data_IF_249708683690
#
_entry.id   IF_249708683690
#
_cell.length_a   1.000
_cell.length_b   1.000
_cell.length_c   1.000
_cell.angle_alpha   90.00
_cell.angle_beta   90.00
_cell.angle_gamma   90.00
#
_symmetry.space_group_name_H-M   'P 1'
#
loop_
_entity.id
_entity.type
_entity.pdbx_description
1 polymer ?
#
# COMPACT_ATOMS: atom_id res chain seq x y z
N UNK A 1 19.30 13.88 -28.95
CA UNK A 1 17.96 13.08 -29.71
C UNK A 1 17.07 13.40 -28.53
N UNK A 2 16.74 14.61 -27.69
CA UNK A 2 15.91 14.84 -26.50
C UNK A 2 14.92 16.05 -26.83
N UNK A 3 13.98 15.42 -27.09
CA UNK A 3 12.49 15.80 -26.38
C UNK A 3 10.88 15.37 -26.25
N UNK A 4 11.50 13.74 -25.49
CA UNK A 4 9.66 13.28 -25.96
C UNK A 4 9.30 13.53 -24.22
N UNK A 5 9.65 14.61 -23.99
CA UNK A 5 8.77 15.22 -22.66
C UNK A 5 8.16 16.50 -22.05
N UNK A 6 8.39 16.76 -23.52
CA UNK A 6 7.56 18.09 -23.98
C UNK A 6 6.22 18.44 -24.25
N UNK A 7 5.18 17.21 -24.67
CA UNK A 7 3.74 17.19 -24.87
C UNK A 7 3.20 17.55 -23.71
N UNK A 8 3.34 18.38 -22.71
CA UNK A 8 2.73 17.98 -21.59
C UNK A 8 2.14 19.60 -21.50
N UNK A 9 2.49 21.06 -22.63
CA UNK A 9 2.01 22.35 -22.40
C UNK A 9 1.59 21.88 -23.70
N UNK A 10 -0.10 22.23 -23.52
CA UNK A 10 -1.12 23.12 -25.05
C UNK A 10 -1.36 21.53 -25.99
N UNK A 11 -2.91 21.12 -25.18
CA UNK A 11 -3.77 20.17 -25.18
C UNK A 11 -3.66 19.29 -24.91
N UNK A 12 -4.56 18.23 -25.04
CA UNK A 12 -4.88 16.62 -25.03
C UNK A 12 -4.48 15.41 -24.05
N UNK A 13 -4.96 15.67 -22.62
CA UNK A 13 -5.04 14.36 -22.08
C UNK A 13 -6.30 13.66 -22.31
N UNK A 14 -6.25 12.99 -23.36
CA UNK A 14 -7.42 12.31 -23.70
C UNK A 14 -6.55 10.40 -23.38
N UNK A 15 -7.53 9.34 -22.93
CA UNK A 15 -7.58 8.20 -22.96
C UNK A 15 -6.34 7.47 -23.76
N UNK A 16 -6.48 7.44 -24.91
CA UNK A 16 -5.73 7.23 -25.89
C UNK A 16 -4.56 7.64 -25.81
N UNK A 17 -4.23 9.34 -25.52
CA UNK A 17 -2.55 9.42 -25.65
C UNK A 17 -2.28 8.87 -23.83
N UNK A 18 -2.63 8.61 -23.09
CA UNK A 18 -1.90 7.92 -21.94
C UNK A 18 -1.72 6.11 -21.76
N UNK A 19 -2.31 6.35 -22.60
CA UNK A 19 -1.88 4.30 -23.28
C UNK A 19 -0.89 4.26 -24.41
N UNK A 20 -0.60 5.20 -25.63
CA UNK A 20 0.34 5.35 -25.46
C UNK A 20 1.83 5.60 -25.05
N UNK A 21 1.40 6.58 -24.04
CA UNK A 21 2.85 7.30 -23.22
C UNK A 21 2.93 6.73 -22.35
N UNK A 22 2.04 5.19 -21.98
CA UNK A 22 2.69 4.35 -21.07
C UNK A 22 3.14 2.98 -21.80
N UNK A 23 2.96 2.45 -23.16
CA UNK A 23 3.94 1.79 -24.06
C UNK A 23 4.98 2.01 -24.31
N UNK A 24 5.20 3.64 -24.48
CA UNK A 24 6.88 3.96 -24.50
C UNK A 24 7.27 4.30 -22.91
N UNK A 25 6.82 4.58 -21.95
CA UNK A 25 7.47 4.24 -20.99
C UNK A 25 8.04 3.14 -20.04
N UNK A 26 7.25 2.12 -20.62
CA UNK A 26 7.47 0.60 -20.48
C UNK A 26 8.87 0.22 -21.26
N UNK A 27 8.65 0.57 -22.42
CA UNK A 27 10.08 0.46 -23.03
C UNK A 27 11.43 0.65 -22.62
N UNK A 28 10.74 2.47 -21.93
CA UNK A 28 12.36 3.10 -21.21
C UNK A 28 12.32 2.08 -20.06
N UNK A 29 11.65 1.98 -19.63
CA UNK A 29 11.66 0.65 -18.28
C UNK A 29 12.76 -0.66 -18.47
N UNK A 30 12.17 -1.42 -19.89
CA UNK A 30 12.96 -2.23 -20.28
C UNK A 30 14.53 -1.96 -20.36
N UNK A 31 14.86 -1.01 -20.93
CA UNK A 31 16.31 -0.04 -21.35
C UNK A 31 17.02 0.07 -20.20
N UNK A 32 15.87 -0.02 -18.69
CA UNK A 32 16.90 1.03 -17.85
C UNK A 32 16.90 1.75 -17.45
N UNK A 33 16.15 2.62 -18.23
CA UNK A 33 16.08 4.32 -18.26
C UNK A 33 14.97 4.78 -16.51
N UNK A 34 15.86 5.06 -15.64
CA UNK A 34 15.41 5.58 -14.67
C UNK A 34 14.04 6.93 -14.54
N UNK A 35 14.12 7.34 -15.70
CA UNK A 35 13.03 8.63 -16.10
C UNK A 35 12.15 8.17 -16.36
N UNK A 36 11.98 7.09 -16.94
CA UNK A 36 11.12 6.09 -17.59
C UNK A 36 10.33 5.40 -16.30
N UNK A 37 11.20 5.00 -15.59
CA UNK A 37 10.46 4.74 -14.28
C UNK A 37 9.62 5.54 -13.72
N UNK A 38 10.57 6.89 -13.41
CA UNK A 38 9.73 7.98 -13.08
C UNK A 38 8.02 8.28 -13.39
N UNK A 39 7.99 8.12 -14.58
CA UNK A 39 6.94 8.73 -15.61
C UNK A 39 5.87 7.85 -15.37
N UNK A 40 6.14 6.07 -15.13
CA UNK A 40 5.56 5.33 -15.46
C UNK A 40 4.66 5.38 -14.28
N UNK A 41 5.22 5.57 -13.35
CA UNK A 41 4.97 5.28 -11.85
C UNK A 41 3.89 6.22 -11.60
N UNK A 42 4.30 7.55 -12.18
CA UNK A 42 3.00 9.31 -12.31
C UNK A 42 1.95 7.99 -13.06
N UNK A 43 1.39 7.42 -13.79
CA UNK A 43 0.46 6.80 -14.39
C UNK A 43 -0.22 5.89 -13.72
N UNK A 44 0.99 5.61 -12.90
CA UNK A 44 0.31 3.84 -12.06
C UNK A 44 -0.47 5.08 -10.39
N UNK A 45 0.06 6.16 -9.76
CA UNK A 45 0.01 6.55 -8.98
C UNK A 45 -1.02 7.23 -9.18
N UNK A 46 -1.64 8.17 -10.90
CA UNK A 46 -2.94 9.09 -10.78
C UNK A 46 -3.75 8.44 -11.86
N UNK A 47 -3.78 6.98 -12.05
CA UNK A 47 -4.85 6.67 -13.03
C UNK A 47 -4.88 7.31 -14.42
N UNK A 48 -4.12 7.43 -15.16
CA UNK A 48 -3.54 8.20 -15.83
C UNK A 48 -3.57 7.12 -17.55
N UNK A 49 -4.78 6.65 -18.15
CA UNK A 49 -4.96 6.03 -19.11
C UNK A 49 -4.44 4.05 -18.67
N UNK A 50 -4.36 4.09 -17.37
CA UNK A 50 -3.74 2.78 -16.07
C UNK A 50 -4.93 2.82 -15.38
N UNK A 51 -5.35 1.86 -14.68
CA UNK A 51 -6.07 1.74 -13.38
C UNK A 51 -5.39 2.20 -12.32
N UNK A 52 -5.50 2.84 -11.75
CA UNK A 52 -4.54 3.60 -10.18
C UNK A 52 -4.29 2.09 -9.57
N UNK A 53 -2.45 2.49 -9.55
CA UNK A 53 -2.32 1.73 -9.10
C UNK A 53 -1.07 1.79 -7.53
N UNK A 54 -1.38 2.26 -6.85
CA UNK A 54 -0.55 2.87 -5.57
C UNK A 54 0.36 1.72 -5.10
N UNK A 55 0.15 0.70 -5.05
CA UNK A 55 2.04 -0.22 -5.08
C UNK A 55 2.94 -0.57 -6.01
N UNK A 56 2.30 -0.72 -7.43
CA UNK A 56 3.48 -0.45 -8.45
C UNK A 56 4.09 1.03 -8.76
N UNK A 57 3.23 1.91 -8.29
CA UNK A 57 3.58 3.42 -9.01
C UNK A 57 5.02 3.53 -7.90
N UNK A 58 4.37 3.36 -5.93
CA UNK A 58 5.53 3.19 -5.78
C UNK A 58 6.61 2.67 -6.08
N UNK A 59 6.55 1.30 -6.07
CA UNK A 59 7.61 0.31 -6.45
C UNK A 59 8.68 1.32 -7.96
N UNK A 60 8.25 1.51 -8.88
CA UNK A 60 8.50 2.45 -9.95
C UNK A 60 9.32 3.61 -9.76
N UNK A 61 8.61 4.13 -8.52
CA UNK A 61 9.63 5.99 -8.00
C UNK A 61 10.67 5.14 -6.86
N UNK A 62 10.50 4.12 -6.06
CA UNK A 62 11.77 3.59 -5.73
C UNK A 62 13.07 3.00 -6.49
N UNK A 63 12.56 2.47 -7.98
CA UNK A 63 13.73 1.76 -8.67
C UNK A 63 13.84 3.34 -9.34
N UNK A 64 13.23 3.98 -9.94
CA UNK A 64 13.86 5.19 -10.07
C UNK A 64 14.98 5.77 -9.39
N UNK A 65 14.71 6.03 -7.74
CA UNK A 65 15.64 6.43 -6.75
C UNK A 65 16.92 5.34 -6.80
N UNK A 66 16.67 4.18 -6.80
CA UNK A 66 18.13 3.39 -6.91
C UNK A 66 18.98 3.43 -7.74
N UNK A 67 18.36 4.09 -9.36
CA UNK A 67 19.33 3.95 -10.31
C UNK A 67 19.67 5.66 -10.54
N UNK A 68 19.59 6.30 -9.23
CA UNK A 68 19.87 7.82 -9.14
C UNK A 68 19.85 8.72 -9.66
N UNK A 69 18.01 8.39 -9.74
CA UNK A 69 17.36 9.55 -10.50
C UNK A 69 16.71 10.20 -8.79
N UNK A 70 17.24 11.70 -8.62
CA UNK A 70 17.20 12.53 -7.70
C UNK A 70 15.29 12.55 -7.55
N UNK A 71 14.69 12.71 -8.81
CA UNK A 71 12.85 13.44 -8.59
C UNK A 71 12.37 12.16 -7.78
N UNK A 72 12.88 10.78 -8.37
CA UNK A 72 12.33 9.62 -8.14
C UNK A 72 12.88 9.41 -6.39
N UNK A 73 14.02 9.89 -5.77
CA UNK A 73 14.34 10.20 -4.43
C UNK A 73 13.32 10.74 -3.88
N UNK A 74 13.04 12.01 -4.30
CA UNK A 74 12.16 13.42 -3.20
C UNK A 74 11.11 12.75 -3.25
N UNK A 75 10.44 12.41 -4.59
CA UNK A 75 8.77 12.05 -4.97
C UNK A 75 8.47 10.93 -3.83
N UNK A 76 9.45 9.69 -3.48
CA UNK A 76 10.01 8.63 -2.56
C UNK A 76 9.28 9.43 -1.21
N UNK A 77 10.14 9.88 -0.97
CA UNK A 77 10.11 11.22 0.29
C UNK A 77 8.69 10.87 0.83
N UNK A 78 8.30 12.10 -0.92
CA UNK A 78 6.84 13.05 -0.26
C UNK A 78 5.94 11.72 -0.07
N UNK A 79 5.69 11.13 -1.00
CA UNK A 79 5.02 10.29 -0.89
C UNK A 79 4.70 9.22 0.92
N UNK A 80 5.97 8.99 1.00
CA UNK A 80 5.80 8.70 2.75
C UNK A 80 5.54 9.42 3.72
N UNK A 81 5.62 10.96 3.55
CA UNK A 81 5.44 11.61 4.07
C UNK A 81 4.05 12.34 4.59
N UNK A 82 3.16 11.95 3.22
CA UNK A 82 1.47 11.82 2.75
C UNK A 82 1.22 10.24 3.30
N UNK A 83 2.43 9.63 3.52
CA UNK A 83 1.66 7.93 3.70
C UNK A 83 0.86 7.60 2.51
N UNK A 84 1.25 7.96 1.10
CA UNK A 84 0.87 7.31 0.23
C UNK A 84 1.99 6.57 -0.69
N UNK A 85 2.99 6.00 0.38
CA UNK A 85 4.17 4.81 -0.42
C UNK A 85 3.23 3.81 -0.06
N UNK A 86 3.02 2.98 -0.84
CA UNK A 86 2.90 1.79 -1.21
C UNK A 86 4.25 1.32 -1.73
N UNK A 87 5.31 0.16 -1.34
CA UNK A 87 5.94 -0.79 -1.43
C UNK A 87 5.02 -2.03 -1.15
N UNK A 88 5.09 -2.50 -2.63
CA UNK A 88 4.64 -4.14 -2.42
C UNK A 88 5.82 -4.71 -1.93
N UNK A 89 5.51 -5.52 -0.85
CA UNK A 89 6.75 -6.54 -0.36
C UNK A 89 7.68 -6.96 -1.79
N UNK A 90 8.66 -6.34 -2.48
CA UNK A 90 9.77 -6.76 -3.12
C UNK A 90 9.70 -8.30 -2.45
N UNK A 91 9.07 -9.39 -3.25
CA UNK A 91 9.77 -10.73 -2.71
C UNK A 91 11.43 -10.99 -3.05
N UNK A 92 12.07 -11.18 -2.21
CA UNK A 92 13.66 -11.07 -2.70
C UNK A 92 13.30 -12.10 -3.72
N UNK A 93 14.25 -12.19 -4.53
CA UNK A 93 14.30 -12.75 -5.44
C UNK A 93 15.76 -13.38 -4.67
N UNK A 94 15.61 -14.64 -4.42
CA UNK A 94 16.30 -15.45 -3.36
C UNK A 94 16.06 -15.24 -2.00
N UNK A 95 15.14 -15.96 -1.19
CA UNK A 95 15.64 -16.59 0.07
C UNK A 95 15.08 -18.00 0.17
N UNK A 96 15.56 -19.03 0.64
CA UNK A 96 15.08 -20.28 0.76
C UNK A 96 13.57 -20.33 1.36
N UNK A 97 12.69 -21.35 0.85
CA UNK A 97 11.22 -21.78 1.24
C UNK A 97 11.50 -22.44 2.72
N UNK A 98 11.67 -21.81 3.87
CA UNK A 98 11.64 -21.70 5.00
C UNK A 98 9.98 -22.28 5.03
N UNK A 99 9.37 -22.90 4.89
CA UNK A 99 7.45 -23.73 4.94
C UNK A 99 7.65 -23.02 6.53
N UNK A 100 7.00 -22.39 7.15
CA UNK A 100 6.21 -22.03 7.75
C UNK A 100 5.42 -21.63 7.39
N UNK A 101 4.04 -22.46 7.10
CA UNK A 101 2.42 -22.25 6.57
C UNK A 101 2.16 -20.56 7.41
N UNK A 102 1.84 -19.91 6.74
CA UNK A 102 1.12 -18.51 7.44
C UNK A 102 0.02 -18.60 8.29
N UNK A 103 0.34 -18.31 9.45
CA UNK A 103 -0.53 -18.72 10.44
C UNK A 103 -2.08 -17.69 9.79
N UNK A 104 -3.15 -17.94 10.27
CA UNK A 104 -4.21 -17.10 9.33
C UNK A 104 -4.74 -16.74 10.99
N UNK A 105 -4.55 -15.17 10.71
CA UNK A 105 -4.94 -14.92 12.15
C UNK A 105 -6.42 -14.20 11.77
N UNK A 106 -7.08 -14.32 12.99
CA UNK A 106 -8.51 -13.29 13.03
C UNK A 106 -8.77 -12.57 14.35
N UNK A 107 -9.20 -11.28 13.93
CA UNK A 107 -9.69 -10.43 15.01
C UNK A 107 -11.11 -10.60 14.81
N UNK A 108 -11.84 -10.95 15.68
CA UNK A 108 -13.60 -10.16 15.39
C UNK A 108 -13.59 -9.69 16.70
N UNK A 109 -14.61 -8.49 16.44
CA UNK A 109 -15.20 -7.56 17.40
C UNK A 109 -15.74 -8.44 18.58
N UNK A 110 -15.92 -7.58 19.80
CA UNK A 110 -16.29 -8.35 21.05
C UNK A 110 -17.68 -7.19 21.28
N UNK A 111 -17.92 -6.24 20.52
CA UNK A 111 -18.87 -5.22 21.21
C UNK A 111 -20.04 -5.52 20.67
N UNK A 112 -20.86 -5.15 21.58
CA UNK A 112 -22.61 -5.84 21.26
C UNK A 112 -22.89 -5.25 19.93
N UNK A 113 -23.15 -5.74 19.25
CA UNK A 113 -23.94 -5.26 17.95
C UNK A 113 -22.88 -4.78 17.00
N UNK A 114 -21.94 -4.92 17.04
CA UNK A 114 -20.80 -4.60 15.94
C UNK A 114 -20.26 -6.09 15.61
N UNK A 115 -20.85 -6.56 14.47
CA UNK A 115 -20.32 -7.71 13.28
C UNK A 115 -18.85 -7.20 12.72
N UNK A 116 -17.99 -6.81 13.12
CA UNK A 116 -16.66 -7.08 12.36
C UNK A 116 -15.59 -7.70 12.12
N UNK A 117 -15.28 -8.19 11.17
CA UNK A 117 -13.94 -9.68 11.21
C UNK A 117 -12.84 -8.76 10.56
N UNK A 118 -11.36 -9.02 10.86
CA UNK A 118 -10.52 -8.82 10.31
C UNK A 118 -9.64 -9.85 10.42
N UNK A 119 -9.06 -10.72 9.09
CA UNK A 119 -8.55 -11.97 9.01
C UNK A 119 -7.51 -11.37 8.00
N UNK A 120 -6.69 -12.07 8.74
CA UNK A 120 -5.44 -11.45 7.47
C UNK A 120 -4.11 -13.22 7.69
N UNK A 121 -3.44 -13.52 6.05
CA UNK A 121 -2.63 -14.37 6.28
C UNK A 121 -1.26 -13.78 5.17
N UNK A 122 -0.09 -14.12 5.81
CA UNK A 122 1.40 -13.10 5.57
C UNK A 122 0.76 -11.17 5.08
N UNK A 123 0.94 -11.22 3.98
CA UNK A 123 1.12 -9.53 3.81
C UNK A 123 -0.55 -9.35 3.48
N UNK A 124 -1.42 -10.26 3.09
CA UNK A 124 -3.40 -9.92 2.51
C UNK A 124 -3.91 -9.99 4.34
N UNK A 125 -4.92 -9.22 3.83
CA UNK A 125 -5.83 -9.06 5.14
C UNK A 125 -7.21 -8.93 4.20
N UNK A 126 -8.37 -8.99 4.98
CA UNK A 126 -9.53 -9.09 4.38
C UNK A 126 -10.41 -8.44 5.77
N UNK A 127 -10.99 -7.07 5.89
CA UNK A 127 -12.00 -6.36 6.57
C UNK A 127 -13.27 -6.50 6.41
N UNK A 128 -13.97 -7.62 6.89
CA UNK A 128 -15.47 -7.55 6.93
C UNK A 128 -16.41 -6.46 7.92
N UNK A 129 -17.08 -6.09 7.69
CA UNK A 129 -18.22 -5.37 8.42
C UNK A 129 -19.61 -5.24 7.67
N UNK A 130 -20.57 -5.52 8.83
CA UNK A 130 -22.09 -5.10 7.85
C UNK A 130 -22.61 -5.90 6.40
N UNK A 131 -22.29 -7.35 5.91
CA UNK A 131 -21.68 -7.99 4.70
C UNK A 131 -20.94 -7.12 3.95
N UNK A 132 -20.10 -6.30 3.92
CA UNK A 132 -19.05 -5.77 3.34
C UNK A 132 -17.87 -6.31 3.42
N UNK A 133 -17.10 -6.11 2.44
CA UNK A 133 -15.51 -7.06 2.46
C UNK A 133 -15.07 -5.85 1.73
N UNK A 134 -13.60 -5.70 2.51
CA UNK A 134 -12.77 -4.59 1.64
C UNK A 134 -11.04 -5.55 1.83
N UNK A 135 -10.44 -5.84 0.69
CA UNK A 135 -9.19 -6.26 0.81
C UNK A 135 -8.63 -5.04 1.49
N UNK A 136 -7.42 -5.55 2.66
CA UNK A 136 -6.09 -4.87 2.75
C UNK A 136 -4.52 -5.57 2.41
N UNK A 137 -3.54 -4.51 2.46
CA UNK A 137 -2.53 -4.83 2.18
C UNK A 137 -1.72 -4.73 3.86
N UNK A 138 -1.03 -5.63 4.31
CA UNK A 138 -0.36 -5.18 4.99
C UNK A 138 0.74 -4.16 4.92
N UNK A 139 0.68 -3.15 5.63
CA UNK A 139 2.12 -2.15 5.69
C UNK A 139 3.20 -2.36 7.13
N UNK A 140 4.00 -2.21 5.95
CA UNK A 140 5.64 -2.42 6.68
C UNK A 140 5.78 -1.29 7.68
N UNK A 141 5.12 -0.46 7.98
CA UNK A 141 5.40 0.78 9.26
C UNK A 141 5.06 0.03 10.38
N UNK A 142 6.20 -0.32 11.23
CA UNK A 142 6.09 -0.60 12.44
C UNK A 142 5.91 0.36 13.19
N UNK A 143 4.84 0.98 14.14
CA UNK A 143 4.79 2.04 14.63
C UNK A 143 4.95 0.76 15.94
N UNK A 144 6.70 1.16 16.54
CA UNK A 144 6.83 0.55 18.01
C UNK A 144 7.15 1.38 19.02
N UNK A 145 6.01 1.48 19.96
CA UNK A 145 6.33 3.03 20.93
C UNK A 145 6.63 1.75 22.62
N UNK A 146 7.34 1.69 22.91
CA UNK A 146 7.85 0.45 24.22
C UNK A 146 6.80 -0.60 24.99
N UNK A 147 5.93 -0.47 24.78
CA UNK A 147 4.65 -1.61 24.87
C UNK A 147 3.65 -1.20 24.21
N UNK A 148 3.62 -1.29 22.84
CA UNK A 148 2.22 -0.89 21.84
C UNK A 148 2.86 -1.46 20.32
N UNK A 149 2.42 -3.02 20.61
CA UNK A 149 2.54 -3.16 18.99
C UNK A 149 1.34 -2.67 17.88
N UNK A 150 1.61 -1.95 16.74
CA UNK A 150 0.81 -1.40 16.27
C UNK A 150 0.99 -2.57 14.74
N UNK A 151 0.02 -3.69 14.17
CA UNK A 151 0.08 -3.42 13.01
C UNK A 151 -1.02 -2.74 11.70
N UNK A 152 -0.29 -2.57 11.08
CA UNK A 152 -0.69 -1.69 10.08
C UNK A 152 -1.02 -2.19 8.62
N UNK A 153 -2.58 -1.86 8.47
CA UNK A 153 -2.73 -2.45 6.92
C UNK A 153 -3.14 -1.14 6.22
N UNK A 154 -3.39 -0.99 4.94
CA UNK A 154 -4.41 -0.30 4.00
C UNK A 154 -5.29 -0.74 3.59
N UNK A 155 -6.24 -0.32 3.11
CA UNK A 155 -7.97 -1.28 2.70
C UNK A 155 -8.06 -0.63 1.50
N UNK A 156 -8.02 1.07 1.67
CA UNK A 156 -8.23 1.77 0.21
C UNK A 156 -6.98 3.20 0.69
N UNK A 157 -6.95 3.81 -0.26
CA UNK A 157 -6.51 5.03 -0.50
C UNK A 157 -6.24 5.90 0.49
N UNK A 158 -7.65 6.14 1.31
CA UNK A 158 -7.83 7.09 2.25
C UNK A 158 -8.02 6.04 3.89
N UNK A 159 -8.14 5.00 3.74
CA UNK A 159 -8.73 4.51 5.09
C UNK A 159 -7.68 3.24 5.41
N UNK A 160 -7.24 3.27 6.93
CA UNK A 160 -5.82 2.39 7.14
C UNK A 160 -6.34 1.54 8.48
N UNK A 161 -6.54 0.39 8.33
CA UNK A 161 -7.10 -0.12 9.82
C UNK A 161 -5.59 -0.51 10.58
N UNK A 162 -5.63 -0.70 11.59
CA UNK A 162 -4.41 -0.50 12.66
C UNK A 162 -4.97 -1.75 13.57
N UNK A 163 -4.07 -2.60 13.48
CA UNK A 163 -4.06 -3.20 15.10
C UNK A 163 -3.46 -3.02 15.87
N UNK A 164 -3.51 -2.54 17.19
CA UNK A 164 -3.11 -2.11 18.39
C UNK A 164 -3.43 -3.26 19.44
N UNK A 165 -1.78 -3.95 19.65
CA UNK A 165 -1.85 -4.79 20.56
C UNK A 165 -0.98 -5.11 21.78
N UNK A 166 -1.59 -4.76 22.92
CA UNK A 166 -1.08 -4.71 24.34
C UNK A 166 -0.52 -5.74 24.80
N UNK A 167 0.97 -5.67 24.80
CA UNK A 167 1.57 -7.06 25.73
C UNK A 167 1.27 -6.91 27.03
N UNK A 168 0.98 -5.80 27.94
CA UNK A 168 0.71 -5.55 29.35
C UNK A 168 -1.12 -6.03 29.70
N UNK A 169 -1.87 -6.08 28.91
CA UNK A 169 -3.38 -5.91 28.99
C UNK A 169 -3.63 -7.15 28.30
N UNK A 170 -2.84 -7.73 27.16
CA UNK A 170 -3.77 -8.30 26.16
C UNK A 170 -4.98 -8.15 25.66
N UNK A 171 -5.36 -6.64 25.68
CA UNK A 171 -6.32 -6.28 24.92
C UNK A 171 -5.41 -5.68 23.53
N UNK A 172 -6.75 -5.86 22.86
CA UNK A 172 -6.60 -5.53 21.19
C UNK A 172 -7.96 -4.96 20.54
N UNK A 173 -7.29 -4.46 19.67
CA UNK A 173 -8.15 -3.23 19.44
C UNK A 173 -7.92 -3.26 18.15
N UNK A 174 -8.92 -2.98 17.23
CA UNK A 174 -8.80 -2.22 15.76
C UNK A 174 -9.14 -0.41 15.67
N UNK A 175 -8.27 -0.18 15.09
CA UNK A 175 -8.70 1.16 15.14
C UNK A 175 -8.77 1.69 13.44
N UNK A 176 -10.01 2.37 12.84
CA UNK A 176 -9.92 2.64 11.25
C UNK A 176 -9.77 4.16 11.21
N UNK A 177 -8.87 4.56 10.46
CA UNK A 177 -8.04 5.94 10.11
C UNK A 177 -8.42 6.48 8.73
N UNK A 178 -8.92 7.63 8.25
CA UNK A 178 -9.76 7.99 7.22
C UNK A 178 -9.12 9.47 7.71
N UNK A 179 -9.33 9.65 6.11
CA UNK A 179 -8.52 11.18 5.47
C UNK A 179 -6.96 11.56 5.64
N UNK A 180 -6.50 10.78 4.97
CA UNK A 180 -5.29 9.76 4.86
C UNK A 180 -4.58 10.15 5.89
N UNK A 181 -5.03 8.74 7.40
CA UNK A 181 -4.53 8.65 8.19
C UNK A 181 -4.46 9.48 9.21
N UNK A 182 -4.60 10.16 8.83
CA UNK A 182 -4.35 11.99 9.83
C UNK A 182 -5.87 11.80 11.26
N UNK A 183 -7.17 11.11 10.83
CA UNK A 183 -8.33 10.98 11.72
C UNK A 183 -8.66 9.59 11.78
N UNK A 184 -8.64 9.25 13.11
CA UNK A 184 -9.24 7.85 13.74
C UNK A 184 -10.98 8.00 13.82
N UNK A 185 -11.43 7.44 12.96
CA UNK A 185 -13.00 7.68 13.27
C UNK A 185 -13.97 6.38 13.94
N UNK A 186 -13.30 5.53 14.30
CA UNK A 186 -13.39 4.44 14.82
C UNK A 186 -12.85 3.53 15.40
N UNK A 187 -12.76 3.07 17.05
CA UNK A 187 -12.22 1.87 17.56
C UNK A 187 -12.93 0.67 18.10
N UNK A 188 -12.87 -0.31 18.13
CA UNK A 188 -13.64 -1.21 18.54
C UNK A 188 -12.65 -3.00 19.81
N UNK A 189 -12.29 -2.72 20.11
CA UNK A 189 -11.97 -3.91 21.07
C UNK A 189 -12.50 -5.10 19.99
N UNK A 190 -11.41 -6.33 19.81
CA UNK A 190 -11.62 -7.24 19.59
C UNK A 190 -10.91 -8.61 19.93
N UNK A 191 -10.92 -9.78 19.71
CA UNK A 191 -10.37 -11.18 19.77
C UNK A 191 -9.44 -11.42 18.85
N UNK A 192 -8.13 -11.65 19.59
CA UNK A 192 -7.50 -11.91 18.49
C UNK A 192 -6.73 -13.14 18.66
N UNK A 193 -7.28 -14.75 17.32
CA UNK A 193 -6.74 -15.23 17.63
C UNK A 193 -6.25 -16.67 16.20
N UNK A 194 -5.71 -17.49 16.25
CA UNK A 194 -5.42 -18.08 15.09
C UNK A 194 -6.55 -18.92 14.42
N UNK A 195 -7.11 -19.02 13.24
CA UNK A 195 -7.81 -20.11 12.47
C UNK A 195 -7.00 -21.22 11.80
N UNK A 196 -7.58 -22.45 12.38
CA UNK A 196 -7.16 -23.39 11.05
C UNK A 196 -7.61 -23.06 10.10
N UNK A 197 -7.00 -22.65 9.03
CA UNK A 197 -7.76 -22.51 7.44
C UNK A 197 -8.77 -23.63 7.01
#
# INVERSE_FOLDING_TARGET
MTNAGAMYKEGEGTERNYSMAKRYLEKGVENGSPESMYNLAGLYINGLGVDKDLIKGSELYKESCDKGFQKGCSTVKELRSKGMYHAGSTKPANKPDSITMPQRLVAKSIESGINATFIWEGDNAVFEANDHKIDCTFMPNEYRKENQLATTFVCTENVQIILKNFKDTKNSYIAVMTDNFNKEVKTFSVNVYVSKG
#
